data_IF_961582042578
#
_entry.id   IF_961582042578
#
_cell.length_a   1.000
_cell.length_b   1.000
_cell.length_c   1.000
_cell.angle_alpha   90.00
_cell.angle_beta   90.00
_cell.angle_gamma   90.00
#
_symmetry.space_group_name_H-M   'P 1'
#
loop_
_entity.id
_entity.type
_entity.pdbx_description
1 polymer ?
#
# COMPACT_ATOMS: atom_id res chain seq x y z
N UNK A 1 6.76 10.77 -31.08
CA UNK A 1 6.67 9.60 -29.67
C UNK A 1 7.48 8.85 -29.48
N UNK A 2 8.19 8.52 -29.04
CA UNK A 2 9.09 6.97 -29.10
C UNK A 2 8.23 5.95 -28.96
N UNK A 3 9.18 4.89 -29.66
CA UNK A 3 8.55 3.37 -29.69
C UNK A 3 9.25 2.46 -28.68
N UNK A 4 8.85 1.86 -27.92
CA UNK A 4 9.18 0.66 -27.15
C UNK A 4 8.45 -0.61 -28.11
N UNK A 5 9.44 -1.58 -27.57
CA UNK A 5 9.19 -3.19 -28.14
C UNK A 5 9.70 -3.26 -27.19
N UNK A 6 8.64 -4.73 -26.60
CA UNK A 6 8.84 -5.28 -25.46
C UNK A 6 8.10 -6.76 -25.68
N UNK A 7 8.96 -7.84 -25.63
CA UNK A 7 8.77 -9.06 -25.66
C UNK A 7 7.83 -9.92 -24.34
N UNK A 8 6.55 -10.09 -24.98
CA UNK A 8 6.17 -10.63 -23.50
C UNK A 8 6.13 -12.18 -23.79
N UNK A 9 5.87 -13.31 -22.71
CA UNK A 9 5.11 -14.34 -22.68
C UNK A 9 3.61 -14.19 -23.25
N UNK A 10 3.23 -15.56 -23.76
CA UNK A 10 2.30 -15.57 -24.66
C UNK A 10 1.17 -15.22 -23.77
N UNK A 11 0.95 -15.81 -22.83
CA UNK A 11 -0.19 -16.45 -21.62
C UNK A 11 -0.20 -15.18 -20.97
N UNK A 12 1.01 -13.97 -20.46
CA UNK A 12 0.81 -12.90 -20.30
C UNK A 12 0.06 -11.70 -21.37
N UNK A 13 0.59 -11.77 -22.69
CA UNK A 13 -0.07 -11.18 -23.39
C UNK A 13 -1.71 -11.52 -24.00
N UNK A 14 -2.20 -12.58 -23.57
CA UNK A 14 -3.76 -13.18 -23.90
C UNK A 14 -4.48 -12.27 -22.66
N UNK A 15 -3.85 -12.32 -21.35
CA UNK A 15 -4.76 -11.84 -20.28
C UNK A 15 -4.82 -9.92 -20.25
N UNK A 16 -3.30 -9.34 -20.81
CA UNK A 16 -3.19 -8.20 -21.54
C UNK A 16 -4.75 -7.81 -22.62
N UNK A 17 -5.03 -8.47 -23.65
CA UNK A 17 -5.85 -8.84 -24.35
C UNK A 17 -7.53 -9.00 -23.70
N UNK A 18 -7.56 -9.76 -22.74
CA UNK A 18 -8.70 -10.26 -22.52
C UNK A 18 -8.48 -8.80 -21.13
N UNK A 19 -8.38 -8.56 -20.71
CA UNK A 19 -8.02 -7.03 -19.35
C UNK A 19 -8.32 -5.73 -20.30
N UNK A 20 -7.89 -5.29 -21.52
CA UNK A 20 -8.38 -4.56 -22.67
C UNK A 20 -9.75 -4.37 -22.92
N UNK A 21 -10.18 -5.51 -23.78
CA UNK A 21 -11.67 -6.41 -23.71
C UNK A 21 -12.47 -5.70 -23.12
N UNK A 22 -12.53 -6.26 -21.63
CA UNK A 22 -13.09 -6.37 -20.55
C UNK A 22 -13.23 -4.55 -20.45
N UNK A 23 -11.96 -4.11 -20.34
CA UNK A 23 -12.12 -2.53 -20.07
C UNK A 23 -12.66 -1.53 -21.29
N UNK A 24 -13.06 -2.31 -22.56
CA UNK A 24 -13.89 -1.86 -23.83
C UNK A 24 -12.80 -0.54 -24.52
N UNK A 25 -11.51 -1.04 -24.80
CA UNK A 25 -10.18 -0.54 -25.25
C UNK A 25 -9.37 -1.12 -26.07
N UNK A 26 -8.79 -0.65 -26.59
CA UNK A 26 -7.75 -1.53 -27.91
C UNK A 26 -6.47 -1.52 -26.70
N UNK A 27 -5.91 -2.75 -26.94
CA UNK A 27 -4.78 -3.69 -26.01
C UNK A 27 -3.58 -2.65 -25.97
N UNK A 28 -3.35 -1.87 -27.03
CA UNK A 28 -2.36 -0.79 -26.95
C UNK A 28 -2.66 0.53 -26.34
N UNK A 29 -3.64 0.66 -25.83
CA UNK A 29 -4.27 2.07 -25.32
C UNK A 29 -3.55 1.28 -23.72
N UNK A 30 -4.62 0.20 -22.99
CA UNK A 30 -4.74 -0.10 -22.37
C UNK A 30 -3.73 -0.48 -21.45
N UNK A 31 -2.26 -1.13 -22.30
CA UNK A 31 -0.91 -1.21 -21.84
C UNK A 31 -0.12 0.28 -21.45
N UNK A 32 -0.57 1.41 -22.35
CA UNK A 32 -0.19 2.25 -22.25
C UNK A 32 -0.41 3.59 -21.03
N UNK A 33 -1.82 3.42 -20.69
CA UNK A 33 -2.33 3.85 -19.84
C UNK A 33 -2.05 3.09 -18.26
N UNK A 34 -1.73 1.98 -18.03
CA UNK A 34 -1.21 1.19 -17.35
C UNK A 34 0.44 1.31 -16.98
N UNK A 35 1.27 1.66 -18.30
CA UNK A 35 2.15 2.61 -17.83
C UNK A 35 2.27 3.78 -17.89
N UNK A 36 1.73 4.87 -18.15
CA UNK A 36 1.23 6.13 -17.37
C UNK A 36 0.89 6.11 -16.10
N UNK A 37 0.19 5.00 -15.16
CA UNK A 37 -0.11 5.17 -14.06
C UNK A 37 0.90 4.46 -12.85
N UNK A 38 2.22 3.73 -13.97
CA UNK A 38 2.95 3.18 -13.46
C UNK A 38 4.45 4.42 -13.33
N UNK A 39 4.37 5.31 -13.97
CA UNK A 39 5.17 6.62 -14.09
C UNK A 39 5.06 6.84 -12.83
N UNK A 40 3.54 7.33 -12.29
CA UNK A 40 3.18 8.13 -11.53
C UNK A 40 2.63 9.70 -12.13
N UNK A 41 2.22 9.65 -13.40
CA UNK A 41 2.05 10.71 -13.94
C UNK A 41 0.03 10.82 -14.21
N UNK A 42 -0.32 9.64 -13.78
CA UNK A 42 -1.88 9.86 -12.71
C UNK A 42 -2.04 10.67 -11.23
N UNK A 43 -2.39 11.63 -11.11
CA UNK A 43 -2.28 12.04 -9.58
C UNK A 43 -3.62 10.90 -8.88
N UNK A 44 -4.12 10.26 -9.28
CA UNK A 44 -4.99 9.28 -9.21
C UNK A 44 -4.91 7.75 -9.47
N UNK A 45 -3.00 7.37 -10.02
CA UNK A 45 -2.95 6.58 -10.40
C UNK A 45 -2.71 5.40 -9.14
N UNK A 46 -1.87 4.11 -9.48
CA UNK A 46 -1.59 3.58 -8.55
C UNK A 46 -1.50 3.44 -7.52
N UNK A 47 -0.09 4.26 -7.27
CA UNK A 47 0.20 4.37 -5.57
C UNK A 47 -0.55 5.60 -5.05
N UNK A 48 -1.39 6.50 -5.53
CA UNK A 48 -2.14 7.67 -5.16
C UNK A 48 -3.63 7.05 -4.28
N UNK A 49 -3.95 5.82 -4.79
CA UNK A 49 -5.52 5.09 -4.66
C UNK A 49 -4.81 4.29 -3.55
N UNK A 50 -4.04 3.35 -3.43
CA UNK A 50 -3.41 2.83 -2.02
C UNK A 50 -2.94 3.56 -1.02
N UNK A 51 -2.23 4.57 -1.64
CA UNK A 51 -2.53 6.24 0.08
C UNK A 51 -3.55 6.09 0.43
N UNK A 52 -5.08 6.79 -0.50
CA UNK A 52 -6.33 7.10 -0.03
C UNK A 52 -7.00 5.90 0.44
N UNK A 53 -6.28 4.67 0.29
CA UNK A 53 -6.94 3.46 0.79
C UNK A 53 -6.75 3.38 2.69
N UNK A 54 -4.97 3.46 2.17
CA UNK A 54 -4.01 3.24 3.54
C UNK A 54 -4.57 4.74 4.62
N UNK A 55 -5.28 5.67 3.91
CA UNK A 55 -6.00 6.65 5.13
C UNK A 55 -6.81 6.48 5.62
N UNK A 56 -7.71 5.63 4.53
CA UNK A 56 -9.15 5.24 5.07
C UNK A 56 -9.00 4.49 6.34
N UNK A 57 -7.89 3.10 5.84
CA UNK A 57 -8.11 1.48 7.04
C UNK A 57 -6.93 2.83 8.41
N UNK A 58 -6.35 3.26 8.20
CA UNK A 58 -5.36 4.32 9.31
C UNK A 58 -6.25 4.59 10.21
N UNK A 59 -7.17 5.40 9.36
CA UNK A 59 -8.41 6.17 10.25
C UNK A 59 -10.02 5.10 11.19
N UNK A 60 -9.89 4.41 10.57
CA UNK A 60 -11.12 3.20 10.71
C UNK A 60 -10.09 2.55 12.05
N UNK A 61 -9.39 2.49 11.78
CA UNK A 61 -7.87 1.56 12.87
C UNK A 61 -7.72 2.43 14.04
N UNK A 62 -7.84 3.85 13.65
CA UNK A 62 -7.68 5.12 14.95
C UNK A 62 -8.70 4.85 15.59
N UNK A 63 -9.74 5.09 15.12
CA UNK A 63 -11.63 5.42 15.63
C UNK A 63 -11.49 4.08 16.88
N UNK A 64 -11.24 2.83 15.72
CA UNK A 64 -11.73 1.12 16.99
C UNK A 64 -10.42 1.75 17.92
N UNK A 65 -9.20 2.09 17.86
CA UNK A 65 -8.27 1.57 19.16
C UNK A 65 -8.56 2.81 19.97
N UNK A 66 -9.15 4.05 19.64
CA UNK A 66 -9.83 5.60 20.55
C UNK A 66 -10.82 4.16 21.31
N UNK A 67 -11.94 3.65 20.63
CA UNK A 67 -12.82 3.17 21.19
C UNK A 67 -12.52 1.77 22.08
N UNK A 68 -11.51 1.03 21.96
CA UNK A 68 -11.29 0.08 22.59
C UNK A 68 -10.95 0.27 23.66
N UNK A 69 -9.48 1.39 23.54
CA UNK A 69 -8.52 1.99 24.69
C UNK A 69 -9.59 2.55 25.73
N UNK A 70 -10.66 2.79 25.54
CA UNK A 70 -11.70 3.61 26.54
C UNK A 70 -12.47 2.35 27.53
N UNK A 71 -12.96 1.41 26.76
CA UNK A 71 -13.75 0.43 26.93
C UNK A 71 -12.46 -0.67 27.43
N UNK A 72 -11.57 -1.34 27.05
CA UNK A 72 -10.32 -2.83 27.56
C UNK A 72 -8.75 -1.95 27.14
N UNK A 73 -8.62 -0.93 28.43
CA UNK A 73 -7.18 -0.34 27.84
C UNK A 73 -5.97 -1.52 27.72
N UNK A 74 -6.39 -3.04 28.98
CA UNK A 74 -5.51 -3.55 28.43
C UNK A 74 -5.39 -4.89 27.53
N UNK A 75 -6.45 -5.01 26.48
CA UNK A 75 -6.39 -5.39 25.12
C UNK A 75 -5.90 -4.64 24.23
N UNK A 76 -6.25 -3.59 24.68
CA UNK A 76 -5.50 -2.39 23.35
C UNK A 76 -3.72 -2.59 23.74
N UNK A 77 -3.39 -2.29 24.37
CA UNK A 77 -1.99 -2.41 24.90
C UNK A 77 -1.62 -3.71 24.41
N UNK A 78 -2.22 -5.02 24.45
CA UNK A 78 -1.41 -6.29 24.40
C UNK A 78 -1.44 -6.34 22.55
N UNK A 79 -2.71 -5.99 22.11
CA UNK A 79 -3.13 -5.47 20.81
C UNK A 79 -1.83 -4.87 19.84
N UNK A 80 -1.62 -4.04 20.98
CA UNK A 80 -0.13 -2.90 20.47
C UNK A 80 1.14 -3.38 20.40
N UNK A 81 1.26 -4.23 21.37
CA UNK A 81 3.26 -4.76 21.29
C UNK A 81 3.00 -5.90 20.27
N UNK A 82 1.91 -7.13 20.18
CA UNK A 82 1.63 -7.83 19.15
C UNK A 82 1.67 -7.38 18.07
N UNK A 83 1.30 -5.89 17.49
CA UNK A 83 1.69 -5.59 16.54
C UNK A 83 3.06 -5.12 16.44
N UNK A 84 3.54 -4.54 17.12
CA UNK A 84 4.93 -3.85 17.28
C UNK A 84 5.76 -4.86 16.88
N UNK A 85 5.89 -6.35 17.25
CA UNK A 85 6.40 -7.56 17.50
C UNK A 85 6.50 -7.78 15.80
N UNK A 86 5.16 -8.03 15.54
CA UNK A 86 4.65 -8.26 13.67
C UNK A 86 5.60 -7.55 12.64
N UNK A 87 5.21 -6.16 13.29
CA UNK A 87 6.20 -4.82 11.96
C UNK A 87 7.91 -5.18 12.38
N UNK A 88 8.22 -5.67 13.20
CA UNK A 88 9.75 -5.69 13.56
C UNK A 88 9.91 -6.94 12.83
N UNK A 89 9.51 -8.01 13.04
CA UNK A 89 9.83 -9.77 12.35
C UNK A 89 9.88 -9.33 10.99
N UNK A 90 8.90 -8.75 10.67
CA UNK A 90 8.74 -8.18 9.07
C UNK A 90 9.55 -7.40 8.59
N UNK A 91 10.22 -6.18 8.96
CA UNK A 91 11.24 -5.45 8.77
C UNK A 91 10.83 -4.40 8.04
N UNK A 92 9.31 -4.58 8.89
CA UNK A 92 8.30 -2.83 7.64
C UNK A 92 8.57 -1.72 8.85
N UNK A 93 9.48 -1.83 9.74
CA UNK A 93 10.10 -0.86 10.57
C UNK A 93 11.14 -0.86 11.37
N UNK A 94 11.78 0.29 11.31
CA UNK A 94 13.15 0.03 12.64
C UNK A 94 12.52 -0.13 13.88
N UNK A 95 13.43 -0.93 14.90
CA UNK A 95 13.49 -0.80 16.43
C UNK A 95 13.16 0.74 16.78
N UNK A 96 14.12 1.84 16.26
CA UNK A 96 13.97 3.11 16.43
C UNK A 96 13.12 4.54 15.98
N UNK A 97 12.16 3.61 15.08
CA UNK A 97 11.08 3.96 14.70
C UNK A 97 10.16 4.38 15.78
N UNK A 98 9.62 3.24 16.70
CA UNK A 98 8.76 3.19 17.19
C UNK A 98 8.64 4.09 18.90
N UNK A 99 7.73 4.38 19.13
CA UNK A 99 7.32 5.35 20.40
C UNK A 99 8.13 4.43 21.72
N UNK A 100 8.65 5.15 22.31
CA UNK A 100 9.59 4.55 23.48
C UNK A 100 11.07 3.66 23.50
N UNK A 101 11.35 4.15 22.05
CA UNK A 101 12.57 3.20 22.10
C UNK A 101 14.07 4.30 22.38
N UNK A 102 13.37 5.54 22.14
CA UNK A 102 14.63 6.72 22.27
C UNK A 102 14.65 7.55 24.00
N UNK A 103 14.26 6.57 25.13
CA UNK A 103 14.23 7.12 26.44
C UNK A 103 15.50 6.39 26.66
N UNK A 104 16.70 7.39 26.59
CA UNK A 104 18.00 7.24 27.07
C UNK A 104 19.17 8.09 27.01
N UNK A 105 19.12 9.19 27.34
CA UNK A 105 20.66 9.71 27.62
C UNK A 105 21.31 10.53 26.45
N UNK A 106 21.16 11.70 26.28
CA UNK A 106 22.31 12.45 26.32
C UNK A 106 22.51 13.72 27.35
N UNK A 107 23.61 14.11 28.01
CA UNK A 107 23.67 14.89 29.16
C UNK A 107 24.32 16.45 28.21
#
# INVERSE_FOLDING_TARGET
MARLTIRLDDAFYDRLVADADSAGMPTATYVRDALEQLDGADPFGFHARFDELHSTVIQMLAIVASDVGARAPESLAKGMEDTRRLLLDRGLVAAEDLPGAGGGRRA
#
